data_IF_735557382371
#
_entry.id   IF_735557382371
#
_cell.length_a   1.000
_cell.length_b   1.000
_cell.length_c   1.000
_cell.angle_alpha   90.00
_cell.angle_beta   90.00
_cell.angle_gamma   90.00
#
_symmetry.space_group_name_H-M   'P 1'
#
loop_
_entity.id
_entity.type
_entity.pdbx_description
1 polymer ?
#
# COMPACT_ATOMS: atom_id res chain seq x y z
N UNK A 1 0.91 -10.45 12.87
CA UNK A 1 2.11 -9.79 12.43
C UNK A 1 2.27 -8.72 12.10
N UNK A 2 3.32 -7.74 11.80
CA UNK A 2 3.23 -6.18 11.16
C UNK A 2 3.59 -7.02 9.64
N UNK A 3 2.95 -6.23 8.49
CA UNK A 3 3.17 -6.66 7.53
C UNK A 3 3.84 -5.30 6.83
N UNK A 4 4.84 -5.36 5.80
CA UNK A 4 5.59 -4.44 4.55
C UNK A 4 4.85 -5.21 3.87
N UNK A 5 4.00 -3.25 3.24
CA UNK A 5 3.82 -3.38 1.85
C UNK A 5 3.98 -1.96 1.28
N UNK A 6 4.31 -2.64 -0.21
CA UNK A 6 5.00 -1.19 -1.17
C UNK A 6 3.97 -1.45 -2.49
N UNK A 7 3.45 -0.36 -2.30
CA UNK A 7 2.12 -0.12 -4.01
C UNK A 7 3.06 1.21 -4.83
N UNK A 8 3.23 0.76 -6.18
CA UNK A 8 3.45 1.94 -7.43
C UNK A 8 1.97 2.51 -7.90
N UNK A 9 2.08 3.54 -7.43
CA UNK A 9 1.08 4.26 -7.85
C UNK A 9 1.13 5.35 -8.83
N UNK A 10 0.69 5.60 -10.01
CA UNK A 10 0.60 7.07 -10.35
C UNK A 10 0.55 8.65 -9.50
N UNK A 11 1.05 9.20 -10.13
CA UNK A 11 0.73 10.67 -9.44
C UNK A 11 -0.59 11.28 -9.38
N UNK A 12 -1.66 10.77 -10.13
CA UNK A 12 -3.01 10.94 -10.50
C UNK A 12 -3.56 10.59 -9.24
N UNK A 13 -3.16 8.98 -8.75
CA UNK A 13 -3.67 8.55 -7.60
C UNK A 13 -2.91 8.15 -6.29
N UNK A 14 -2.37 8.83 -5.90
CA UNK A 14 -0.94 9.06 -4.68
C UNK A 14 -2.17 9.62 -4.05
N UNK A 15 -3.00 10.22 -4.05
CA UNK A 15 -3.72 11.19 -2.75
C UNK A 15 -4.84 10.01 -2.43
N UNK A 16 -5.58 9.37 -3.32
CA UNK A 16 -6.51 8.03 -3.29
C UNK A 16 -6.14 7.27 -2.38
N UNK A 17 -5.00 6.54 -3.23
CA UNK A 17 -4.20 5.75 -2.56
C UNK A 17 -3.86 5.48 -0.63
N UNK A 18 -3.40 6.85 -1.10
CA UNK A 18 -2.84 7.09 0.60
C UNK A 18 -3.99 7.49 1.50
N UNK A 19 -5.03 7.90 1.01
CA UNK A 19 -6.61 7.44 1.50
C UNK A 19 -7.17 6.15 1.80
N UNK A 20 -6.79 5.47 1.05
CA UNK A 20 -7.50 3.92 1.29
C UNK A 20 -6.79 3.43 1.99
N UNK A 21 -5.29 3.46 1.97
CA UNK A 21 -4.18 3.20 3.11
C UNK A 21 -5.12 3.30 4.23
N UNK A 22 -5.10 4.95 4.67
CA UNK A 22 -5.31 4.95 5.65
C UNK A 22 -7.15 4.62 6.91
N UNK A 23 -7.65 4.68 5.71
CA UNK A 23 -9.04 4.02 5.73
C UNK A 23 -9.29 2.58 6.29
N UNK A 24 -8.67 1.73 5.40
CA UNK A 24 -8.98 0.39 4.93
C UNK A 24 -8.08 -0.52 5.71
N UNK A 25 -6.86 -0.39 6.28
CA UNK A 25 -6.28 -1.20 6.26
C UNK A 25 -6.49 -1.16 8.06
N UNK A 26 -6.12 -2.21 9.09
CA UNK A 26 -5.80 -1.90 10.21
C UNK A 26 -4.48 -1.71 10.63
N UNK A 27 -4.85 -0.32 11.53
CA UNK A 27 -3.81 0.21 12.54
C UNK A 27 -2.32 0.50 11.18
N UNK A 28 -2.74 1.35 10.20
CA UNK A 28 -1.84 1.35 9.08
C UNK A 28 -0.82 2.88 9.55
N UNK A 29 0.41 2.64 9.07
CA UNK A 29 1.31 3.65 8.95
C UNK A 29 2.29 3.43 7.87
N UNK A 30 2.54 4.80 7.03
CA UNK A 30 3.22 5.15 6.02
C UNK A 30 4.71 5.59 6.06
N UNK A 31 5.55 4.85 6.10
CA UNK A 31 6.86 4.93 6.22
C UNK A 31 7.43 6.10 5.60
N UNK A 32 7.20 5.67 4.38
CA UNK A 32 7.55 6.13 2.62
C UNK A 32 7.15 6.26 1.61
N UNK A 33 6.69 7.59 0.78
CA UNK A 33 6.42 7.75 -0.22
C UNK A 33 7.30 8.34 -1.35
N UNK A 34 8.08 7.61 -2.11
CA UNK A 34 9.20 7.83 -2.82
C UNK A 34 8.93 7.95 -4.66
N UNK A 35 9.39 8.93 -5.11
CA UNK A 35 9.53 9.18 -6.49
C UNK A 35 10.44 7.44 -7.34
N UNK A 36 9.54 6.72 -8.16
CA UNK A 36 10.24 5.68 -8.76
C UNK A 36 10.75 6.09 -10.43
N UNK A 37 9.74 6.27 -11.12
CA UNK A 37 10.04 6.93 -12.21
C UNK A 37 8.86 7.40 -12.73
N UNK A 38 9.05 8.30 -13.81
CA UNK A 38 8.77 9.56 -14.54
C UNK A 38 7.23 10.24 -13.76
N UNK A 39 5.78 9.80 -13.41
CA UNK A 39 4.82 10.51 -13.00
C UNK A 39 4.66 8.74 -11.53
N UNK A 40 5.51 8.47 -11.89
CA UNK A 40 4.93 6.75 -10.71
C UNK A 40 5.71 7.05 -9.09
N UNK A 41 4.96 7.07 -8.35
CA UNK A 41 6.01 6.69 -6.78
C UNK A 41 5.30 4.96 -6.08
N UNK A 42 6.43 4.69 -5.19
CA UNK A 42 6.19 3.73 -4.61
C UNK A 42 5.88 4.71 -2.94
N UNK A 43 4.41 3.59 -3.07
CA UNK A 43 4.09 4.03 -1.07
C UNK A 43 4.35 2.87 -0.16
N UNK A 44 5.06 2.91 0.57
CA UNK A 44 5.64 2.07 1.29
C UNK A 44 4.83 2.37 2.70
N UNK A 45 4.23 1.07 2.89
CA UNK A 45 3.18 0.97 4.63
C UNK A 45 3.59 -0.26 5.32
N UNK A 46 3.44 -0.12 6.80
CA UNK A 46 3.08 -1.27 7.44
C UNK A 46 1.58 -1.00 8.07
N UNK A 47 1.19 -2.59 8.35
CA UNK A 47 -0.58 -2.80 8.95
C UNK A 47 -0.37 -3.66 9.35
N UNK A 48 -1.58 -4.13 10.57
CA UNK A 48 -1.15 -5.09 11.54
C UNK A 48 -2.92 -6.49 11.39
N UNK A 49 -3.03 -5.97 9.68
CA UNK A 49 -4.27 -6.56 9.21
C UNK A 49 -3.27 -8.13 8.92
N UNK A 50 -4.16 -8.95 8.90
CA UNK A 50 -4.30 -10.25 8.66
C UNK A 50 -3.88 -10.63 6.87
N UNK A 51 -3.04 -11.52 6.44
CA UNK A 51 -2.11 -11.29 4.92
C UNK A 51 -4.16 -11.53 3.99
N UNK A 52 -4.95 -12.15 4.34
CA UNK A 52 -6.71 -12.60 3.73
C UNK A 52 -7.17 -11.07 3.86
N UNK A 53 -6.95 -10.13 4.54
CA UNK A 53 -7.44 -8.93 4.80
C UNK A 53 -7.08 -7.93 3.91
N UNK A 54 -5.45 -7.91 3.60
CA UNK A 54 -4.57 -7.27 2.90
C UNK A 54 -4.91 -7.82 1.68
N UNK A 55 -5.22 -8.74 1.13
CA UNK A 55 -5.31 -9.00 0.17
C UNK A 55 -6.68 -8.91 -1.17
N UNK A 56 -7.63 -8.96 0.56
CA UNK A 56 -9.29 -8.65 0.04
C UNK A 56 -9.35 -7.45 -0.06
N UNK A 57 -8.72 -6.43 0.44
CA UNK A 57 -8.91 -4.48 0.40
C UNK A 57 -8.22 -4.27 -0.83
N UNK A 58 -7.13 -4.70 -1.13
CA UNK A 58 -6.12 -4.90 -2.59
C UNK A 58 -7.26 -5.30 -4.04
N UNK A 59 -7.72 -5.72 -3.34
CA UNK A 59 -8.89 -6.49 -4.30
C UNK A 59 -9.75 -5.85 -4.59
N UNK A 60 -10.80 -5.28 -3.70
CA UNK A 60 -11.93 -4.38 -3.45
C UNK A 60 -11.32 -2.69 -4.19
N UNK A 61 -10.67 -2.19 -3.60
CA UNK A 61 -10.06 -1.12 -4.43
C UNK A 61 -8.61 -0.80 -5.49
N UNK A 62 -9.25 -2.20 -6.44
CA UNK A 62 -8.51 -2.31 -7.30
C UNK A 62 -6.92 -2.01 -7.64
N UNK A 63 -6.36 -2.00 -5.94
CA UNK A 63 -4.89 -1.91 -6.12
C UNK A 63 -3.80 -3.05 -5.94
N UNK A 64 -4.72 -4.22 -6.06
CA UNK A 64 -3.79 -5.61 -6.18
C UNK A 64 -2.60 -5.34 -7.47
N UNK A 65 -2.94 -4.74 -8.37
CA UNK A 65 -2.06 -4.63 -9.78
C UNK A 65 -0.57 -3.55 -9.50
N UNK A 66 -1.18 -2.70 -8.21
CA UNK A 66 0.08 -1.87 -7.82
C UNK A 66 0.78 -2.29 -6.72
N UNK A 67 0.50 -3.61 -6.73
CA UNK A 67 1.23 -4.31 -5.77
C UNK A 67 2.79 -5.05 -5.57
N UNK A 68 3.92 -4.38 -5.16
CA UNK A 68 4.86 -4.59 -5.61
C UNK A 68 5.59 -5.55 -4.71
N UNK A 69 5.17 -5.72 -2.96
CA UNK A 69 5.92 -6.48 -2.52
C UNK A 69 5.17 -6.41 -1.33
N UNK A 70 4.99 -7.69 -0.12
CA UNK A 70 3.96 -8.30 0.57
C UNK A 70 5.46 -8.97 1.47
N UNK A 71 5.97 -8.54 2.91
CA UNK A 71 6.71 -9.42 3.29
C UNK A 71 6.29 -8.95 4.92
N UNK A 72 6.64 -9.96 5.80
CA UNK A 72 6.91 -9.92 6.73
C UNK A 72 8.58 -9.01 7.51
N UNK A 73 9.46 -9.27 6.93
CA UNK A 73 10.98 -8.37 7.31
C UNK A 73 10.80 -7.35 6.26
N UNK A 74 11.51 -6.26 6.72
CA UNK A 74 12.23 -4.84 5.96
C UNK A 74 13.06 -4.87 5.17
#
# INVERSE_FOLDING_TARGET
GMWWVKLRVSRNDLQETVTTIRKRFHQPVIYRIEKYSGDEYIVSFTTTSTLDEILRVLGEEYLYRNLVSISTEW
#
